data_IF_360093243599
#
_entry.id   IF_360093243599
#
_cell.length_a   1.000
_cell.length_b   1.000
_cell.length_c   1.000
_cell.angle_alpha   90.00
_cell.angle_beta   90.00
_cell.angle_gamma   90.00
#
_symmetry.space_group_name_H-M   'P 1'
#
loop_
_entity.id
_entity.type
_entity.pdbx_description
1 polymer ?
#
# COMPACT_ATOMS: atom_id res chain seq x y z
N UNK A 1 32.31 -35.39 -36.91
CA UNK A 1 31.83 -34.15 -36.95
C UNK A 1 31.00 -33.74 -36.11
N UNK A 2 30.89 -33.14 -34.62
CA UNK A 2 30.06 -32.97 -33.53
C UNK A 2 30.25 -31.30 -33.69
N UNK A 3 28.62 -30.73 -34.11
CA UNK A 3 28.54 -29.46 -33.77
C UNK A 3 27.48 -29.66 -32.46
N UNK A 4 28.35 -28.84 -31.67
CA UNK A 4 28.07 -28.33 -30.53
C UNK A 4 26.81 -27.11 -30.46
N UNK A 5 25.65 -27.49 -30.35
CA UNK A 5 24.44 -26.64 -30.34
C UNK A 5 24.56 -25.61 -28.51
N UNK A 6 25.19 -24.38 -29.61
CA UNK A 6 25.16 -23.59 -28.63
C UNK A 6 23.93 -23.09 -28.17
N UNK A 7 23.30 -22.87 -26.86
CA UNK A 7 22.58 -22.77 -26.22
C UNK A 7 22.36 -21.04 -25.87
N UNK A 8 21.53 -20.24 -27.00
CA UNK A 8 21.70 -18.64 -26.38
C UNK A 8 20.73 -18.56 -25.78
N UNK A 9 21.43 -18.27 -23.89
CA UNK A 9 20.60 -17.71 -23.23
C UNK A 9 19.92 -16.70 -23.36
N UNK A 10 18.80 -16.44 -23.76
CA UNK A 10 18.43 -14.81 -23.80
C UNK A 10 18.38 -14.30 -22.34
N UNK A 11 20.00 -13.57 -22.00
CA UNK A 11 19.59 -12.62 -21.17
C UNK A 11 18.44 -12.26 -21.20
N UNK A 12 17.45 -12.09 -20.14
CA UNK A 12 16.59 -11.02 -20.33
C UNK A 12 17.20 -9.38 -19.83
N UNK A 13 16.78 -8.65 -20.50
CA UNK A 13 17.55 -7.18 -19.40
C UNK A 13 17.47 -7.19 -18.51
N UNK A 14 18.47 -6.91 -17.69
CA UNK A 14 18.72 -6.40 -16.44
C UNK A 14 17.30 -5.36 -16.32
N UNK A 15 16.58 -5.31 -15.72
CA UNK A 15 15.90 -4.18 -15.49
C UNK A 15 15.60 -3.60 -13.94
N UNK A 16 15.75 -2.73 -13.44
CA UNK A 16 15.58 -1.60 -12.51
C UNK A 16 13.95 -1.36 -12.78
N UNK A 17 12.92 -1.76 -11.80
CA UNK A 17 11.83 -1.57 -11.83
C UNK A 17 11.11 -0.12 -10.87
N UNK A 18 10.57 0.64 -10.81
CA UNK A 18 10.11 1.37 -10.39
C UNK A 18 8.43 1.26 -9.89
N UNK A 19 7.80 1.24 -8.56
CA UNK A 19 6.80 0.83 -8.28
C UNK A 19 6.70 2.95 -7.66
N UNK A 20 6.03 3.44 -8.13
CA UNK A 20 5.46 5.00 -7.04
C UNK A 20 3.91 4.75 -6.66
N UNK A 21 3.38 4.21 -5.16
CA UNK A 21 2.74 4.17 -4.89
C UNK A 21 2.08 5.62 -4.33
N UNK A 22 0.87 5.89 -4.48
CA UNK A 22 0.60 6.82 -3.87
C UNK A 22 -0.69 6.28 -2.74
N UNK A 23 -0.18 6.17 -1.51
CA UNK A 23 -1.49 5.81 -0.13
C UNK A 23 -2.37 6.72 -0.14
N UNK A 24 -3.59 6.72 1.01
CA UNK A 24 -4.66 7.60 1.20
C UNK A 24 -5.58 7.91 0.60
N UNK A 25 -5.46 7.10 -0.92
CA UNK A 25 -6.73 7.27 -2.01
C UNK A 25 -8.35 6.76 -1.24
N UNK A 26 -9.34 7.66 -1.32
CA UNK A 26 -10.39 8.03 -0.45
C UNK A 26 -10.51 8.33 0.40
N UNK A 27 -9.02 9.29 1.33
CA UNK A 27 -9.50 10.49 2.24
C UNK A 27 -9.92 11.43 2.31
N UNK A 28 -9.43 12.50 1.37
CA UNK A 28 -10.21 13.71 0.91
C UNK A 28 -10.29 13.70 -0.61
N UNK A 29 -11.15 14.85 -1.32
CA UNK A 29 -11.15 15.19 -2.72
C UNK A 29 -9.59 15.70 -2.93
N UNK A 30 -9.26 16.62 -2.48
CA UNK A 30 -7.64 17.10 -2.69
C UNK A 30 -6.69 15.98 -2.74
N UNK A 31 -6.76 14.98 -2.34
CA UNK A 31 -5.69 13.69 -2.01
C UNK A 31 -5.77 12.99 -3.08
N UNK A 32 -7.70 12.66 -3.82
CA UNK A 32 -7.63 11.79 -4.51
C UNK A 32 -7.62 12.29 -6.03
N UNK A 33 -7.59 13.97 -6.09
CA UNK A 33 -7.83 14.61 -7.50
C UNK A 33 -6.17 14.33 -7.50
N UNK A 34 -5.58 14.86 -6.72
CA UNK A 34 -3.54 15.01 -6.94
C UNK A 34 -3.15 14.16 -6.93
N UNK A 35 -3.22 12.74 -6.58
CA UNK A 35 -3.12 11.32 -6.84
C UNK A 35 -3.01 10.82 -8.59
N UNK A 36 -4.39 11.48 -9.04
CA UNK A 36 -4.65 10.91 -10.00
C UNK A 36 -4.00 12.10 -11.35
N UNK A 37 -3.82 13.31 -10.84
CA UNK A 37 -3.15 14.71 -11.28
C UNK A 37 -1.85 14.17 -11.04
N UNK A 38 -1.22 13.02 -10.46
CA UNK A 38 0.40 12.94 -9.92
C UNK A 38 0.44 11.23 -11.08
N UNK A 39 -0.61 10.76 -11.30
CA UNK A 39 -0.68 9.62 -12.28
C UNK A 39 -0.77 10.46 -13.62
N UNK A 40 -1.17 11.22 -14.13
CA UNK A 40 -1.82 11.70 -15.61
C UNK A 40 0.01 12.60 -16.02
N UNK A 41 -0.05 13.25 -15.37
CA UNK A 41 1.74 14.27 -15.45
C UNK A 41 2.55 13.80 -14.97
N UNK A 42 2.44 12.62 -13.40
CA UNK A 42 3.74 12.75 -13.39
C UNK A 42 4.46 10.69 -13.37
N UNK A 43 4.91 10.69 -12.40
CA UNK A 43 5.42 9.01 -12.39
C UNK A 43 4.64 7.98 -11.47
N UNK A 44 3.65 8.69 -10.98
CA UNK A 44 2.60 7.68 -10.09
C UNK A 44 2.08 6.70 -10.80
N UNK A 45 2.18 5.29 -10.83
CA UNK A 45 1.93 4.30 -10.92
C UNK A 45 0.76 3.26 -10.47
N UNK A 46 0.84 3.30 -9.18
CA UNK A 46 -0.37 2.45 -8.09
C UNK A 46 -0.72 3.77 -7.30
N UNK A 47 -1.78 3.15 -6.90
CA UNK A 47 -2.09 3.69 -5.57
C UNK A 47 -3.11 2.81 -4.79
N UNK A 48 -3.23 3.39 -3.29
CA UNK A 48 -3.73 2.48 -2.63
C UNK A 48 -4.93 3.34 -1.89
N UNK A 49 -6.37 2.36 -2.02
CA UNK A 49 -7.54 2.66 -1.80
C UNK A 49 -8.13 2.32 -0.68
N UNK A 50 -7.88 3.34 0.09
CA UNK A 50 -9.39 2.77 1.55
C UNK A 50 -10.81 2.86 1.45
N UNK A 51 -10.91 1.28 1.50
CA UNK A 51 -12.19 0.56 1.37
C UNK A 51 -12.91 1.82 2.49
N UNK A 52 -12.70 2.06 3.38
CA UNK A 52 -13.44 2.71 4.63
C UNK A 52 -13.36 4.06 5.00
N UNK A 53 -13.22 5.12 4.17
CA UNK A 53 -12.61 6.47 4.44
C UNK A 53 -13.55 6.93 3.97
N UNK A 54 -13.52 8.53 4.29
CA UNK A 54 -15.14 9.25 3.82
C UNK A 54 -15.60 9.20 2.05
N UNK A 55 -14.49 9.43 1.59
CA UNK A 55 -14.55 9.73 0.48
C UNK A 55 -14.21 8.54 -0.54
N UNK A 56 -14.18 7.40 -0.16
CA UNK A 56 -13.66 6.36 -0.81
C UNK A 56 -14.92 5.90 -2.56
N UNK A 57 -16.24 6.50 -2.22
CA UNK A 57 -16.80 6.38 -3.59
C UNK A 57 -16.87 7.27 -4.60
N UNK A 58 -15.99 8.63 -4.01
CA UNK A 58 -15.31 9.84 -5.08
C UNK A 58 -14.01 8.94 -5.54
N UNK A 59 -13.58 8.38 -4.69
CA UNK A 59 -12.10 7.92 -5.45
C UNK A 59 -12.56 6.81 -6.31
N UNK A 60 -13.60 6.42 -5.91
CA UNK A 60 -14.19 4.78 -7.00
C UNK A 60 -14.43 5.61 -8.28
N UNK A 61 -14.89 6.71 -8.42
CA UNK A 61 -15.39 7.02 -9.89
C UNK A 61 -14.12 7.90 -10.50
N UNK A 62 -13.53 8.28 -9.75
CA UNK A 62 -12.13 9.26 -10.37
C UNK A 62 -11.20 8.40 -10.82
N UNK A 63 -11.50 6.54 -10.22
CA UNK A 63 -10.45 5.45 -10.66
C UNK A 63 -11.21 4.75 -12.31
N UNK A 64 -12.19 5.05 -12.63
CA UNK A 64 -12.77 4.82 -13.61
C UNK A 64 -12.13 5.67 -14.85
N UNK A 65 -11.71 6.97 -14.43
CA UNK A 65 -11.17 7.88 -15.36
C UNK A 65 -9.73 8.14 -15.31
N UNK A 66 -9.17 7.17 -14.48
CA UNK A 66 -7.63 6.74 -14.62
C UNK A 66 -7.23 5.37 -14.88
N UNK A 67 -7.91 4.41 -16.15
CA UNK A 67 -7.93 3.11 -15.84
C UNK A 67 -6.81 2.90 -15.93
N UNK A 68 -5.26 3.45 -16.54
CA UNK A 68 -4.18 2.98 -16.31
C UNK A 68 -3.28 3.02 -14.76
N UNK A 69 -4.12 3.71 -13.66
CA UNK A 69 -3.67 3.70 -12.85
C UNK A 69 -3.85 2.41 -11.72
N UNK A 70 -3.15 1.89 -11.34
CA UNK A 70 -3.15 0.54 -10.62
C UNK A 70 -3.64 0.96 -9.35
N UNK A 71 -4.79 0.59 -8.56
CA UNK A 71 -5.88 0.58 -7.38
C UNK A 71 -5.54 -0.66 -6.28
N UNK A 72 -4.98 -0.62 -5.75
CA UNK A 72 -4.89 -1.72 -4.88
C UNK A 72 -5.63 -1.40 -3.01
N UNK A 73 -5.83 -2.43 -2.43
CA UNK A 73 -5.97 -2.17 -1.62
C UNK A 73 -5.26 -1.72 0.00
N UNK A 74 -5.56 -0.81 0.66
CA UNK A 74 -4.82 -0.20 1.51
C UNK A 74 -5.97 -0.28 2.77
N UNK A 75 -5.65 -1.61 3.98
CA UNK A 75 -5.83 -1.79 4.32
C UNK A 75 -6.30 -1.07 5.63
N UNK A 76 -7.36 -0.75 6.33
CA UNK A 76 -6.90 0.03 7.73
C UNK A 76 -7.77 -0.49 9.21
N UNK A 77 -6.73 -0.62 10.22
CA UNK A 77 -7.73 -0.99 11.42
C UNK A 77 -7.24 0.52 12.39
N UNK A 78 -7.61 1.65 11.72
CA UNK A 78 -7.45 2.72 12.38
C UNK A 78 -7.93 3.41 11.59
N UNK A 79 -8.21 5.15 12.14
CA UNK A 79 -8.38 6.51 11.24
C UNK A 79 -9.17 6.07 10.06
N UNK A 80 -10.68 5.56 10.18
CA UNK A 80 -11.36 5.04 9.12
C UNK A 80 -13.07 4.50 9.74
N UNK A 81 -13.78 4.83 8.44
CA UNK A 81 -15.20 3.63 9.58
C UNK A 81 -14.56 2.17 9.75
N UNK A 82 -15.82 1.80 10.37
CA UNK A 82 -15.81 0.45 10.80
C UNK A 82 -16.85 -0.23 10.18
N UNK A 83 -16.41 -1.11 8.82
CA UNK A 83 -17.31 -1.88 8.27
C UNK A 83 -18.24 -3.08 8.52
N UNK A 84 -17.10 -3.32 10.11
CA UNK A 84 -18.07 -4.61 10.52
C UNK A 84 -18.99 -3.69 11.29
N UNK A 85 -18.62 -2.71 12.23
CA UNK A 85 -19.78 -1.85 12.74
C UNK A 85 -19.66 -2.12 13.93
N UNK A 86 -20.93 -2.69 14.99
CA UNK A 86 -20.97 -2.94 15.87
C UNK A 86 -20.80 -4.40 16.52
N UNK A 87 -20.35 -4.96 15.26
CA UNK A 87 -19.64 -6.52 15.47
C UNK A 87 -18.48 -6.50 16.09
N UNK A 88 -17.72 -5.37 16.23
CA UNK A 88 -16.06 -5.44 16.73
C UNK A 88 -16.21 -3.85 18.12
N UNK A 89 -16.96 -4.31 18.46
CA UNK A 89 -16.62 -3.59 19.98
C UNK A 89 -14.78 -3.28 20.36
N UNK A 90 -13.86 -4.26 20.71
CA UNK A 90 -12.93 -3.65 20.62
C UNK A 90 -12.10 -2.31 19.56
N UNK A 91 -12.61 -2.64 18.19
CA UNK A 91 -12.42 -1.72 16.98
C UNK A 91 -12.42 -0.96 17.25
N UNK A 92 -13.82 -0.53 18.00
CA UNK A 92 -14.31 0.93 17.76
C UNK A 92 -13.85 2.37 18.60
N UNK A 93 -13.69 3.14 18.24
CA UNK A 93 -13.66 4.08 18.27
C UNK A 93 -14.67 4.93 19.61
N UNK A 94 -14.46 5.13 20.72
CA UNK A 94 -15.82 5.70 22.08
C UNK A 94 -16.43 6.59 21.22
N UNK A 95 -16.02 7.98 20.75
CA UNK A 95 -16.76 8.99 20.13
C UNK A 95 -16.66 9.54 19.08
N UNK A 96 -16.70 8.59 18.05
CA UNK A 96 -16.75 8.33 17.00
C UNK A 96 -16.89 9.90 16.04
N UNK A 97 -15.24 10.08 15.14
CA UNK A 97 -15.07 11.31 15.24
C UNK A 97 -15.50 11.64 13.32
N UNK A 98 -16.17 10.52 12.60
CA UNK A 98 -16.94 10.86 11.91
C UNK A 98 -18.23 10.77 12.22
N UNK A 99 -18.66 11.47 11.61
CA UNK A 99 -20.51 11.86 11.84
C UNK A 99 -21.38 10.37 11.47
N UNK A 100 -21.90 9.67 11.87
CA UNK A 100 -23.13 8.76 11.25
C UNK A 100 -23.21 7.00 11.48
N UNK A 101 -21.63 6.99 11.50
CA UNK A 101 -21.53 5.92 11.77
C UNK A 101 -20.57 5.38 13.11
N UNK A 102 -19.70 3.51 13.16
CA UNK A 102 -19.08 3.68 14.13
C UNK A 102 -18.07 3.83 13.23
N UNK A 103 -16.91 4.32 13.71
CA UNK A 103 -15.26 4.73 13.43
C UNK A 103 -14.35 3.55 14.41
N UNK A 104 -13.32 3.01 13.52
CA UNK A 104 -11.93 2.26 13.98
C UNK A 104 -11.12 3.38 14.91
N UNK A 105 -10.83 2.98 16.06
CA UNK A 105 -9.57 4.03 16.67
C UNK A 105 -9.02 4.73 15.96
N UNK A 106 -9.08 6.35 16.63
CA UNK A 106 -8.69 7.48 15.40
C UNK A 106 -7.39 7.46 15.78
N UNK A 107 -6.39 6.60 16.42
CA UNK A 107 -4.38 7.03 16.63
C UNK A 107 -4.09 5.51 17.03
N UNK A 108 -3.29 5.27 15.81
CA UNK A 108 -2.63 4.15 15.90
C UNK A 108 -1.80 3.91 17.26
N UNK A 109 -1.18 4.80 17.83
CA UNK A 109 -1.06 4.57 19.41
C UNK A 109 -1.38 4.12 20.12
N UNK A 110 -2.97 4.70 20.14
CA UNK A 110 -4.16 3.56 21.34
C UNK A 110 -4.53 2.68 20.74
N UNK A 111 -4.47 2.17 19.85
CA UNK A 111 -4.64 1.17 19.27
C UNK A 111 -4.04 0.40 19.66
N UNK A 112 -2.27 0.26 19.41
CA UNK A 112 -1.34 -0.42 19.98
C UNK A 112 -1.40 -0.38 21.02
N UNK A 113 -1.37 0.78 22.11
CA UNK A 113 -1.80 -0.01 23.50
C UNK A 113 -2.52 -0.86 23.64
N UNK A 114 -3.96 -0.48 23.47
CA UNK A 114 -5.05 -1.86 23.44
C UNK A 114 -4.55 -3.00 22.86
N UNK A 115 -3.82 -3.61 22.05
CA UNK A 115 -3.40 -4.25 21.10
C UNK A 115 -2.33 -5.08 21.87
N UNK A 116 -1.51 -4.49 22.57
CA UNK A 116 -0.64 -4.62 23.34
C UNK A 116 -1.12 -5.74 24.95
N UNK A 117 -2.03 -5.26 25.26
CA UNK A 117 -3.06 -5.05 26.63
C UNK A 117 -3.71 -6.30 26.14
N UNK A 118 -3.65 -6.91 24.84
CA UNK A 118 -4.86 -8.42 24.47
C UNK A 118 -6.07 -7.24 24.80
N UNK A 119 -6.60 -6.28 24.40
CA UNK A 119 -7.97 -5.75 24.61
C UNK A 119 -8.39 -5.37 23.06
N UNK A 120 -7.68 -6.23 22.15
CA UNK A 120 -8.34 -6.27 20.75
C UNK A 120 -8.83 -7.59 20.36
N UNK A 121 -9.60 -8.07 20.13
CA UNK A 121 -10.11 -9.29 19.70
C UNK A 121 -9.45 -9.65 17.91
N UNK A 122 -8.66 -10.24 17.74
CA UNK A 122 -8.23 -10.88 16.68
C UNK A 122 -9.74 -11.74 15.77
N UNK A 123 -10.54 -11.88 16.26
CA UNK A 123 -11.98 -12.69 15.57
C UNK A 123 -12.71 -10.97 14.77
N UNK A 124 -12.48 -10.00 15.65
CA UNK A 124 -13.06 -9.08 14.95
C UNK A 124 -12.41 -7.93 14.02
N UNK A 125 -10.75 -8.19 14.38
CA UNK A 125 -9.87 -7.38 13.41
C UNK A 125 -9.58 -8.51 12.04
N UNK A 126 -9.92 -10.05 12.00
CA UNK A 126 -10.22 -10.70 10.92
C UNK A 126 -11.88 -10.35 9.90
N UNK A 127 -12.61 -10.06 11.09
CA UNK A 127 -13.81 -9.61 10.47
C UNK A 127 -14.08 -8.40 9.54
N UNK A 128 -13.02 -7.57 10.31
CA UNK A 128 -13.10 -6.21 9.66
C UNK A 128 -12.29 -6.06 8.29
N UNK A 129 -11.29 -6.86 8.25
CA UNK A 129 -10.46 -7.09 7.48
C UNK A 129 -10.75 -7.54 6.16
N UNK A 130 -12.05 -8.76 6.45
CA UNK A 130 -12.73 -9.37 5.49
C UNK A 130 -13.54 -8.65 4.73
N UNK A 131 -14.09 -7.68 5.82
CA UNK A 131 -15.61 -6.92 5.21
C UNK A 131 -14.56 -5.64 4.20
N UNK A 132 -13.47 -4.99 4.37
CA UNK A 132 -13.12 -4.21 3.64
C UNK A 132 -11.89 -4.79 2.00
N UNK A 133 -11.86 -6.37 2.14
CA UNK A 133 -11.25 -7.42 1.74
C UNK A 133 -12.97 -7.23 0.17
N UNK A 134 -13.53 -7.75 0.76
CA UNK A 134 -14.91 -7.91 0.42
C UNK A 134 -15.55 -6.65 -0.51
N UNK A 135 -15.44 -6.35 0.37
CA UNK A 135 -15.88 -3.90 -0.21
C UNK A 135 -15.66 -3.89 -1.43
N UNK A 136 -14.02 -4.09 -1.53
CA UNK A 136 -12.96 -3.74 -2.55
C UNK A 136 -13.26 -4.47 -4.01
N UNK A 137 -13.35 -6.41 -3.92
CA UNK A 137 -13.54 -6.93 -4.49
C UNK A 137 -14.94 -6.64 -5.00
N UNK A 138 -15.63 -6.08 -4.53
CA UNK A 138 -17.69 -6.02 -5.32
C UNK A 138 -17.86 -4.54 -6.05
N UNK A 139 -16.87 -3.99 -5.51
CA UNK A 139 -16.88 -2.27 -6.43
C UNK A 139 -15.90 -2.12 -7.16
N UNK A 140 -14.95 -2.58 -7.12
CA UNK A 140 -13.56 -2.29 -7.78
C UNK A 140 -12.98 -3.88 -8.59
N UNK A 141 -12.75 -4.43 -8.26
CA UNK A 141 -12.78 -6.40 -8.69
C UNK A 141 -11.15 -6.70 -8.32
N UNK A 142 -10.75 -7.68 -8.63
CA UNK A 142 -9.62 -8.54 -8.19
C UNK A 142 -8.71 -7.32 -7.65
N UNK A 143 -8.15 -7.51 -6.59
CA UNK A 143 -7.18 -6.92 -5.66
C UNK A 143 -5.34 -7.27 -6.38
N UNK A 144 -4.81 -6.04 -6.95
CA UNK A 144 -3.54 -6.08 -7.32
C UNK A 144 -2.45 -6.24 -6.80
N UNK A 145 -2.79 -5.47 -5.29
CA UNK A 145 -1.81 -5.37 -4.54
C UNK A 145 -2.15 -5.62 -3.18
N UNK A 146 -1.94 -5.14 -1.98
CA UNK A 146 -2.41 -4.93 -0.54
C UNK A 146 -1.17 -4.06 0.07
N UNK A 147 -1.46 -3.26 1.03
CA UNK A 147 -1.00 -2.02 2.20
C UNK A 147 -1.57 -2.43 3.08
N UNK A 148 -1.18 -1.29 4.41
CA UNK A 148 -2.21 -0.56 5.02
C UNK A 148 -1.70 0.55 5.75
N UNK A 149 -2.78 1.16 6.31
CA UNK A 149 -2.35 2.39 6.94
C UNK A 149 -1.43 2.12 8.36
N UNK A 150 -0.29 3.01 8.57
CA UNK A 150 0.88 2.81 9.49
C UNK A 150 1.99 1.96 9.36
N UNK A 151 1.51 0.75 8.17
CA UNK A 151 2.08 -0.52 7.99
C UNK A 151 1.77 -1.73 8.99
N UNK A 152 0.64 -1.04 9.32
CA UNK A 152 0.12 -2.29 10.84
C UNK A 152 0.01 -3.60 10.39
N UNK A 153 -0.47 -4.03 9.19
CA UNK A 153 -0.55 -5.06 8.30
C UNK A 153 1.07 -5.90 8.56
N UNK A 154 2.21 -5.29 9.26
CA UNK A 154 3.64 -5.95 9.46
C UNK A 154 3.66 -6.65 10.98
N UNK A 155 2.65 -5.90 11.90
CA UNK A 155 2.87 -6.47 13.01
C UNK A 155 2.12 -8.09 13.24
N UNK A 156 2.75 -8.58 14.33
CA UNK A 156 2.57 -9.78 14.89
C UNK A 156 1.48 -9.88 15.79
N UNK A 157 0.61 -11.01 15.86
CA UNK A 157 -0.13 -11.68 14.65
C UNK A 157 -0.70 -11.22 13.63
N UNK A 158 -1.25 -9.94 13.40
CA UNK A 158 -1.90 -9.27 12.33
C UNK A 158 -1.06 -9.41 10.80
N UNK A 159 0.33 -9.63 10.77
CA UNK A 159 0.99 -10.04 9.34
C UNK A 159 0.53 -11.51 8.84
N UNK A 160 0.15 -12.01 9.98
CA UNK A 160 0.00 -13.82 9.76
C UNK A 160 -1.73 -13.54 9.40
N UNK A 161 -2.41 -13.18 9.52
CA UNK A 161 -3.86 -13.17 9.59
C UNK A 161 -4.02 -12.62 7.98
N UNK A 162 -3.04 -11.43 7.84
CA UNK A 162 -3.23 -10.62 6.64
C UNK A 162 -2.58 -11.33 5.13
N UNK A 163 -1.47 -12.36 5.58
CA UNK A 163 -0.84 -13.31 4.66
C UNK A 163 -1.73 -14.97 4.36
N UNK A 164 -2.73 -15.20 5.70
CA UNK A 164 -3.48 -16.39 5.21
C UNK A 164 -4.87 -15.04 4.07
N UNK A 165 -5.52 -14.21 5.05
CA UNK A 165 -6.38 -13.81 3.87
C UNK A 165 -5.89 -13.67 2.26
N UNK A 166 -4.83 -13.15 2.29
CA UNK A 166 -4.20 -12.30 0.90
C UNK A 166 -4.38 -13.92 0.26
N UNK A 167 -3.99 -15.30 0.55
CA UNK A 167 -3.69 -16.61 0.16
C UNK A 167 -5.03 -17.02 -0.50
N UNK A 168 -6.31 -16.80 0.29
CA UNK A 168 -7.94 -17.20 0.52
C UNK A 168 -8.42 -16.07 -0.71
N UNK A 169 -8.06 -15.17 -0.39
CA UNK A 169 -8.54 -13.99 -1.70
C UNK A 169 -7.66 -13.66 -3.17
N UNK A 170 -7.44 -14.62 -3.30
CA UNK A 170 -6.33 -15.02 -3.84
C UNK A 170 -5.22 -13.42 -4.79
N UNK A 171 -4.86 -12.78 -3.76
CA UNK A 171 -4.18 -11.99 -3.70
C UNK A 171 -2.61 -12.28 -3.39
N UNK A 172 -1.85 -11.60 -4.53
CA UNK A 172 -0.80 -12.16 -4.69
C UNK A 172 0.41 -11.35 -4.43
N UNK A 173 0.37 -9.90 -4.40
CA UNK A 173 0.99 -9.05 -4.33
C UNK A 173 0.60 -8.53 -3.17
N UNK A 174 1.56 -7.95 -2.29
CA UNK A 174 1.87 -7.12 -0.80
C UNK A 174 2.98 -6.07 -0.49
N UNK A 175 2.99 -5.04 0.00
CA UNK A 175 3.81 -4.20 0.40
C UNK A 175 5.07 -4.87 1.87
N UNK A 176 5.83 -5.82 1.60
CA UNK A 176 6.32 -6.22 2.53
C UNK A 176 8.27 -5.92 1.93
N UNK A 177 8.69 -4.88 2.02
CA UNK A 177 9.93 -4.79 1.39
C UNK A 177 11.22 -5.43 2.20
N UNK A 178 12.12 -5.83 1.42
CA UNK A 178 13.62 -6.62 1.87
C UNK A 178 14.45 -5.24 2.75
N UNK A 179 14.34 -3.93 2.09
CA UNK A 179 14.89 -3.07 2.53
C UNK A 179 14.46 -1.94 2.41
N UNK A 180 14.38 -1.05 3.52
CA UNK A 180 13.72 0.45 3.57
C UNK A 180 14.35 1.68 4.04
N UNK A 181 14.46 2.87 3.08
CA UNK A 181 14.97 3.85 3.13
C UNK A 181 16.41 3.37 3.55
N UNK A 182 17.07 3.22 2.60
CA UNK A 182 18.53 2.40 2.49
C UNK A 182 19.03 3.62 2.16
N UNK A 183 20.60 3.78 3.10
CA UNK A 183 21.48 5.07 3.58
C UNK A 183 20.89 5.88 4.17
N UNK A 184 19.77 6.32 4.77
CA UNK A 184 19.23 6.79 5.47
C UNK A 184 19.91 7.61 6.56
N UNK A 185 20.06 8.51 7.18
CA UNK A 185 20.72 8.64 8.37
C UNK A 185 19.54 8.81 9.71
N UNK A 186 20.24 8.15 10.91
CA UNK A 186 19.72 7.17 11.65
C UNK A 186 18.74 8.69 12.49
N UNK A 187 17.74 8.40 12.92
CA UNK A 187 16.66 8.90 13.40
C UNK A 187 15.42 8.12 13.87
N UNK A 188 14.63 8.61 15.22
CA UNK A 188 12.99 7.62 15.35
C UNK A 188 12.46 7.22 14.23
N UNK A 189 12.24 7.57 13.31
CA UNK A 189 11.70 7.00 11.72
C UNK A 189 12.74 5.75 11.37
N UNK A 190 13.73 6.06 11.41
CA UNK A 190 14.86 5.07 10.96
C UNK A 190 14.96 3.38 11.84
N UNK A 191 14.57 4.11 13.34
CA UNK A 191 14.79 2.88 13.76
C UNK A 191 13.30 1.77 13.57
N UNK A 192 12.05 2.74 13.29
CA UNK A 192 10.97 2.33 13.15
C UNK A 192 10.91 1.65 12.02
N UNK A 193 11.65 1.98 11.05
CA UNK A 193 11.31 1.21 9.52
C UNK A 193 12.59 0.24 9.60
N UNK A 194 13.71 0.25 10.05
CA UNK A 194 14.60 -1.35 10.33
C UNK A 194 13.46 -2.29 11.08
N UNK A 195 12.65 -2.40 12.22
CA UNK A 195 11.65 -2.91 13.21
C UNK A 195 10.80 -3.07 12.20
N UNK A 196 10.24 -2.54 11.13
CA UNK A 196 9.03 -3.22 10.24
C UNK A 196 9.71 -3.98 9.09
N UNK A 197 11.23 -3.43 8.38
CA UNK A 197 11.66 -4.07 7.80
C UNK A 197 12.26 -5.74 8.18
N UNK A 198 12.93 -5.92 9.39
CA UNK A 198 12.64 -7.10 10.26
C UNK A 198 12.07 -7.74 9.96
N UNK A 199 10.50 -7.65 10.40
CA UNK A 199 9.19 -7.70 10.32
C UNK A 199 8.66 -7.98 9.21
N UNK A 200 8.47 -7.23 8.27
CA UNK A 200 8.94 -8.13 6.50
C UNK A 200 9.17 -8.89 6.16
N UNK A 201 10.68 -8.74 6.46
CA UNK A 201 12.01 -10.24 6.41
C UNK A 201 11.13 -11.47 6.89
N UNK A 202 10.68 -11.48 8.17
CA UNK A 202 10.03 -12.71 8.83
C UNK A 202 9.19 -12.57 7.87
N UNK A 203 8.33 -12.06 7.61
CA UNK A 203 6.69 -12.49 6.97
C UNK A 203 7.20 -13.40 5.43
N UNK A 204 7.95 -12.49 4.45
CA UNK A 204 8.49 -13.00 3.84
C UNK A 204 9.10 -14.78 3.87
N UNK A 205 9.59 -14.84 4.80
CA UNK A 205 10.25 -15.95 4.69
C UNK A 205 8.85 -16.98 5.01
N UNK A 206 8.20 -16.98 5.33
CA UNK A 206 6.73 -17.64 5.40
C UNK A 206 5.40 -17.61 4.59
N UNK A 207 5.82 -16.72 3.00
CA UNK A 207 5.02 -16.85 2.48
C UNK A 207 5.22 -16.56 1.14
N UNK A 208 4.31 -17.30 0.08
CA UNK A 208 4.82 -17.08 -1.31
C UNK A 208 4.50 -15.82 -2.24
N UNK A 209 3.80 -15.23 -1.35
CA UNK A 209 3.25 -13.19 -1.72
C UNK A 209 4.77 -12.42 -2.21
N UNK A 210 4.24 -11.90 -3.33
CA UNK A 210 5.27 -11.39 -3.81
C UNK A 210 5.60 -9.58 -3.34
N UNK A 211 6.78 -9.17 -3.82
CA UNK A 211 6.55 -7.84 -2.51
C UNK A 211 7.87 -7.28 -2.95
N UNK A 212 7.92 -5.58 -3.10
CA UNK A 212 9.29 -5.13 -3.29
C UNK A 212 10.64 -5.67 -2.84
N UNK A 213 11.89 -5.08 -3.38
CA UNK A 213 12.98 -5.63 -2.72
C UNK A 213 13.29 -4.44 -1.99
N UNK A 214 13.28 -3.25 -2.16
CA UNK A 214 13.29 -1.88 -1.78
C UNK A 214 12.17 -0.93 -1.52
N UNK A 215 12.15 -0.71 -0.25
CA UNK A 215 11.08 0.36 -0.25
C UNK A 215 11.53 1.81 0.22
N UNK A 216 11.11 3.11 -0.42
CA UNK A 216 11.59 4.67 -0.05
C UNK A 216 10.28 5.41 0.45
N UNK A 217 10.57 6.06 1.46
CA UNK A 217 9.83 7.20 1.73
C UNK A 217 9.45 7.26 3.00
N UNK A 218 9.58 5.80 3.38
CA UNK A 218 9.18 5.91 5.09
C UNK A 218 9.49 6.79 5.77
N UNK A 219 10.95 7.10 6.00
CA UNK A 219 11.43 8.15 7.08
C UNK A 219 11.08 9.32 6.76
N UNK A 220 10.60 9.76 5.20
CA UNK A 220 10.11 10.98 4.78
C UNK A 220 8.32 11.05 4.55
N UNK A 221 8.02 10.46 5.14
CA UNK A 221 6.40 10.18 4.68
C UNK A 221 6.03 12.08 5.20
N UNK A 222 5.17 12.27 3.94
CA UNK A 222 4.72 13.80 3.92
C UNK A 222 5.24 14.77 3.26
N UNK A 223 6.90 14.04 3.47
CA UNK A 223 8.01 15.49 3.15
C UNK A 223 9.14 15.37 1.94
N UNK A 224 8.63 14.02 0.84
CA UNK A 224 9.55 13.45 -0.15
C UNK A 224 9.35 14.99 -1.22
N UNK A 225 10.49 14.86 -0.99
CA UNK A 225 10.73 16.23 -2.10
C UNK A 225 11.84 16.01 -3.17
N UNK A 226 11.32 16.35 -4.46
CA UNK A 226 12.64 16.40 -5.89
C UNK A 226 13.67 15.67 -5.43
N UNK A 227 14.81 16.09 -4.47
CA UNK A 227 15.99 16.03 -4.16
C UNK A 227 16.15 15.00 -3.70
N UNK A 228 15.22 14.48 -2.56
CA UNK A 228 15.52 13.12 -1.92
C UNK A 228 14.88 11.69 -3.21
N UNK A 229 13.81 11.86 -3.89
CA UNK A 229 14.07 11.37 -5.19
C UNK A 229 14.76 11.16 -5.74
N UNK A 230 15.49 12.19 -6.41
CA UNK A 230 16.93 12.01 -6.81
C UNK A 230 18.04 11.24 -6.50
N UNK A 231 18.26 11.46 -5.32
CA UNK A 231 19.38 10.93 -4.25
C UNK A 231 18.84 8.83 -4.01
N UNK A 232 17.60 8.73 -4.38
CA UNK A 232 17.14 7.81 -4.37
C UNK A 232 17.39 6.76 -4.72
N UNK A 233 16.81 7.70 -6.79
CA UNK A 233 17.08 6.60 -7.86
C UNK A 233 18.14 5.83 -8.10
N UNK A 234 19.25 6.44 -7.97
CA UNK A 234 20.91 5.63 -8.08
C UNK A 234 20.78 4.30 -7.24
N UNK A 235 19.98 4.00 -6.27
CA UNK A 235 20.51 3.06 -5.05
C UNK A 235 19.45 2.46 -5.51
N UNK A 236 18.53 2.09 -6.63
CA UNK A 236 18.12 0.91 -7.54
C UNK A 236 18.83 0.13 -8.22
N UNK A 237 19.72 -1.15 -7.64
CA UNK A 237 19.71 -2.00 -8.52
C UNK A 237 19.54 -3.13 -9.17
N UNK A 238 20.40 -3.36 -10.25
CA UNK A 238 19.80 -4.30 -11.59
C UNK A 238 18.93 -5.61 -10.72
N UNK A 239 17.89 -5.69 -11.76
CA UNK A 239 17.00 -6.78 -10.89
C UNK A 239 16.35 -6.71 -9.34
N UNK A 240 16.54 -5.26 -8.80
CA UNK A 240 15.50 -4.99 -7.75
C UNK A 240 14.13 -4.66 -8.13
N UNK A 241 13.05 -4.76 -7.69
CA UNK A 241 11.93 -3.90 -8.07
C UNK A 241 11.66 -2.37 -6.60
N UNK A 242 11.96 -1.73 -6.99
CA UNK A 242 11.97 -0.59 -6.06
C UNK A 242 10.55 -0.02 -6.03
N UNK A 243 10.03 0.12 -4.81
CA UNK A 243 8.45 0.97 -4.23
C UNK A 243 8.98 2.85 -3.78
N UNK A 244 8.55 3.83 -4.40
CA UNK A 244 8.34 4.37 -3.84
C UNK A 244 7.09 4.89 -3.25
N UNK A 245 7.06 5.28 -1.59
CA UNK A 245 5.52 5.62 -0.71
C UNK A 245 5.45 6.42 -0.76
N UNK A 246 4.90 7.42 -1.37
CA UNK A 246 4.62 8.41 -1.30
C UNK A 246 2.92 9.07 -0.54
N UNK A 247 2.80 10.07 -0.55
CA UNK A 247 1.33 10.92 -0.03
C UNK A 247 0.95 11.90 -0.67
N UNK A 248 0.91 12.11 -1.84
CA UNK A 248 0.36 13.60 -2.59
C UNK A 248 -1.32 13.92 -2.39
N UNK A 249 -0.78 15.07 -3.00
CA UNK A 249 -2.47 15.46 -2.70
C UNK A 249 -2.18 16.92 -2.92
N UNK A 250 -3.29 17.43 -3.30
CA UNK A 250 -3.42 19.25 -3.29
C UNK A 250 -3.82 19.43 -1.85
N UNK A 251 -2.95 21.20 -1.90
CA UNK A 251 -3.23 20.88 -0.32
C UNK A 251 -4.88 21.91 -0.50
N UNK A 252 -5.44 21.37 0.68
CA UNK A 252 -7.11 22.51 1.14
C UNK A 252 -6.91 22.90 2.65
N UNK A 253 -7.55 24.11 3.04
CA UNK A 253 -7.61 24.61 3.65
C UNK A 253 -8.34 23.54 5.16
N UNK A 254 -9.40 22.77 4.35
CA UNK A 254 -10.16 21.89 5.19
C UNK A 254 -9.66 20.30 5.46
N UNK A 255 -8.46 20.21 4.34
CA UNK A 255 -7.94 18.61 4.56
C UNK A 255 -7.06 18.84 5.53
N UNK A 256 -6.28 20.04 6.59
CA UNK A 256 -5.98 20.04 7.89
C UNK A 256 -6.36 19.97 8.85
N UNK A 257 -7.66 20.23 8.69
CA UNK A 257 -8.60 20.07 9.88
C UNK A 257 -9.92 19.08 9.86
N UNK A 258 -9.63 18.27 8.84
CA UNK A 258 -10.28 17.13 8.76
C UNK A 258 -9.35 15.73 9.29
N UNK A 259 -7.81 15.82 9.16
CA UNK A 259 -6.97 14.72 9.58
C UNK A 259 -6.15 14.49 10.48
N UNK A 260 -6.33 13.56 11.02
CA UNK A 260 -5.88 13.48 12.39
C UNK A 260 -4.29 13.76 12.44
N UNK A 261 -3.59 14.56 13.65
CA UNK A 261 -2.50 15.33 14.20
C UNK A 261 -1.41 14.00 13.76
N UNK A 262 -1.82 12.87 13.51
CA UNK A 262 -0.42 12.34 12.58
C UNK A 262 -0.20 12.65 11.49
N UNK A 263 -0.91 13.55 11.06
CA UNK A 263 -0.70 14.05 9.60
C UNK A 263 -0.64 15.86 9.56
N UNK A 264 0.12 16.01 10.73
CA UNK A 264 0.68 17.49 10.95
C UNK A 264 1.76 18.10 10.25
N UNK A 265 2.59 17.00 9.55
CA UNK A 265 3.65 17.51 9.25
C UNK A 265 3.94 17.28 7.84
N UNK A 266 2.67 16.85 7.34
CA UNK A 266 2.59 16.37 5.95
C UNK A 266 2.42 17.77 5.25
N UNK A 267 3.17 18.02 3.84
CA UNK A 267 3.61 18.78 2.06
C UNK A 267 3.16 18.21 1.02
N UNK A 268 1.71 17.43 1.42
CA UNK A 268 0.88 16.71 0.26
C UNK A 268 1.38 17.29 -0.99
N UNK A 269 1.21 19.15 -1.11
CA UNK A 269 1.14 19.51 -2.56
C UNK A 269 2.63 19.35 -3.19
N UNK A 270 3.62 19.52 -1.58
CA UNK A 270 4.97 19.30 -2.18
C UNK A 270 5.43 17.80 -2.69
N UNK A 271 4.90 17.17 -2.41
CA UNK A 271 4.99 15.67 -2.76
C UNK A 271 4.42 15.51 -4.04
N UNK A 272 2.77 16.56 -4.26
CA UNK A 272 3.08 16.01 -5.44
C UNK A 272 3.72 16.80 -6.54
N UNK A 273 4.30 18.16 -6.50
CA UNK A 273 5.02 18.54 -7.09
C UNK A 273 6.70 17.96 -7.46
N UNK A 274 6.86 17.52 -6.16
CA UNK A 274 8.06 16.11 -6.78
C UNK A 274 7.83 15.03 -7.56
N UNK A 275 6.47 14.48 -7.27
CA UNK A 275 6.35 13.69 -8.32
C UNK A 275 5.39 14.10 -9.69
N UNK A 276 5.55 15.38 -9.98
CA UNK A 276 5.32 15.46 -11.39
C UNK A 276 6.49 16.35 -11.83
N UNK A 277 7.51 16.37 -11.62
CA UNK A 277 9.26 17.07 -11.78
C UNK A 277 9.46 16.50 -12.82
N UNK A 278 9.67 16.76 -14.02
CA UNK A 278 10.45 16.32 -15.50
C UNK A 278 11.88 15.83 -15.16
N UNK A 279 12.27 16.65 -14.06
CA UNK A 279 13.85 16.04 -14.22
C UNK A 279 13.80 14.49 -13.42
N UNK A 280 12.95 14.34 -12.91
CA UNK A 280 12.84 12.73 -12.28
C UNK A 280 12.83 11.60 -13.38
N UNK A 281 11.82 11.84 -14.77
CA UNK A 281 11.53 11.05 -15.35
C UNK A 281 12.79 11.26 -16.47
N UNK A 282 13.44 12.14 -16.76
CA UNK A 282 14.86 12.43 -17.24
C UNK A 282 16.18 11.31 -16.49
N UNK A 283 16.10 12.04 -15.11
CA UNK A 283 17.09 10.81 -13.97
C UNK A 283 16.93 9.09 -14.07
N UNK A 284 15.81 8.86 -14.26
CA UNK A 284 15.23 7.54 -14.21
C UNK A 284 16.10 6.95 -15.96
N UNK A 285 15.88 7.63 -16.91
CA UNK A 285 15.93 7.62 -17.64
C UNK A 285 17.26 7.72 -18.56
N UNK A 286 17.80 8.23 -17.87
CA UNK A 286 19.75 7.98 -17.56
C UNK A 286 20.09 6.86 -17.16
N UNK A 287 19.36 6.53 -16.30
CA UNK A 287 19.45 5.47 -14.86
C UNK A 287 18.92 4.15 -15.49
N UNK A 288 18.20 3.73 -16.64
CA UNK A 288 17.22 2.80 -17.17
C UNK A 288 16.60 2.35 -16.33
N UNK A 289 15.87 2.90 -15.91
CA UNK A 289 14.76 2.35 -14.41
C UNK A 289 13.50 2.91 -15.20
N UNK A 290 12.59 1.75 -15.87
CA UNK A 290 11.32 1.78 -15.89
C UNK A 290 10.30 1.47 -14.52
N UNK A 291 9.17 2.40 -14.85
CA UNK A 291 8.41 2.27 -14.40
C UNK A 291 7.44 1.17 -14.64
N UNK A 292 7.12 0.56 -13.15
CA UNK A 292 6.23 -0.52 -12.76
C UNK A 292 4.74 -0.17 -12.67
N UNK A 293 4.18 -1.58 -12.08
CA UNK A 293 2.82 -1.64 -11.35
C UNK A 293 3.17 -3.08 -10.53
N UNK A 294 2.75 -2.85 -9.06
CA UNK A 294 3.04 -4.60 -8.63
C UNK A 294 2.30 -5.42 -9.56
N UNK A 295 1.21 -5.39 -10.53
CA UNK A 295 1.13 -6.77 -11.51
C UNK A 295 2.02 -6.63 -12.61
N UNK A 296 2.50 -5.92 -12.80
CA UNK A 296 3.43 -5.85 -14.26
C UNK A 296 5.21 -6.08 -13.46
N UNK A 297 5.48 -6.33 -12.15
CA UNK A 297 6.45 -6.57 -12.05
C UNK A 297 6.97 -8.36 -11.91
N UNK A 298 7.83 -8.79 -12.63
CA UNK A 298 8.06 -10.05 -13.05
C UNK A 298 8.95 -11.16 -11.78
N UNK A 299 9.95 -9.90 -11.21
CA UNK A 299 11.14 -10.58 -10.31
C UNK A 299 10.70 -10.48 -8.90
N UNK A 300 9.66 -10.34 -8.67
CA UNK A 300 8.80 -10.81 -7.32
C UNK A 300 9.33 -12.33 -7.08
N UNK A 301 10.59 -12.89 -7.29
CA UNK A 301 10.88 -14.74 -6.53
C UNK A 301 9.87 -14.85 -5.67
N UNK A 302 9.54 -15.85 -6.25
CA UNK A 302 8.64 -16.31 -5.78
C UNK A 302 9.67 -17.45 -4.27
N UNK A 303 9.14 -17.11 -3.13
CA UNK A 303 9.83 -18.03 -1.80
C UNK A 303 9.80 -19.33 -2.37
N UNK A 304 10.64 -20.87 -1.92
CA UNK A 304 10.58 -21.89 -2.14
C UNK A 304 9.18 -22.55 -1.99
N UNK A 305 9.05 -23.35 -3.29
CA UNK A 305 7.70 -23.63 -3.55
C UNK A 305 7.71 -24.60 -2.70
N UNK A 306 6.96 -25.08 -2.10
CA UNK A 306 6.65 -26.40 -1.40
C UNK A 306 4.70 -26.12 -1.83
N UNK A 307 4.43 -27.23 -2.33
CA UNK A 307 3.20 -26.93 -2.84
C UNK A 307 1.95 -26.46 -3.38
N UNK A 308 2.11 -26.65 -4.80
CA UNK A 308 0.58 -25.71 -5.29
C UNK A 308 -0.08 -27.31 -5.85
N UNK A 309 -0.73 -27.51 -4.91
CA UNK A 309 -2.50 -28.26 -5.50
C UNK A 309 -3.18 -27.73 -5.51
N UNK A 310 -3.61 -27.11 -7.24
CA UNK A 310 -5.20 -26.66 -7.31
C UNK A 310 -5.92 -26.51 -6.50
N UNK A 311 -6.34 -25.45 -5.36
CA UNK A 311 -7.42 -25.28 -4.70
C UNK A 311 -7.53 -23.66 -5.71
N UNK A 312 -8.75 -23.78 -6.33
CA UNK A 312 -10.02 -23.16 -6.87
C UNK A 312 -10.56 -22.78 -5.39
N UNK A 313 -10.22 -21.59 -4.35
CA UNK A 313 -11.02 -21.18 -3.31
C UNK A 313 -12.60 -21.21 -3.76
N UNK A 314 -13.67 -22.46 -3.75
CA UNK A 314 -15.00 -22.05 -3.62
C UNK A 314 -15.24 -20.51 -2.72
N UNK A 315 -15.00 -19.68 -3.38
CA UNK A 315 -15.92 -18.38 -2.93
C UNK A 315 -17.46 -18.62 -2.73
N UNK A 316 -17.45 -18.42 -1.73
CA UNK A 316 -19.07 -18.54 -1.51
C UNK A 316 -19.66 -17.18 -1.98
N UNK A 317 -20.66 -17.64 -2.90
CA UNK A 317 -20.92 -16.30 -3.27
C UNK A 317 -21.24 -14.94 -2.58
N UNK A 318 -20.65 -14.24 -2.90
CA UNK A 318 -20.49 -12.62 -2.07
C UNK A 318 -22.33 -12.61 -1.86
N UNK A 319 -22.67 -12.65 -0.87
CA UNK A 319 -24.38 -12.53 -0.94
C UNK A 319 -24.51 -10.82 -1.38
N UNK A 320 -24.96 -10.27 -2.23
CA UNK A 320 -24.54 -8.70 -2.73
C UNK A 320 -24.97 -7.83 -0.66
N UNK A 321 -23.63 -7.26 -0.61
CA UNK A 321 -23.79 -6.74 0.56
C UNK A 321 -23.72 -4.84 -0.31
N UNK A 322 -24.98 -4.34 -0.19
CA UNK A 322 -24.36 -2.99 -0.58
C UNK A 322 -23.31 -2.00 0.37
N UNK A 323 -22.55 -1.79 0.23
CA UNK A 323 -21.59 -1.09 0.67
C UNK A 323 -21.64 0.79 0.34
N UNK A 324 -22.75 0.99 1.08
CA UNK A 324 -23.20 2.45 1.18
C UNK A 324 -22.31 3.40 1.25
N UNK A 325 -21.41 3.96 -0.15
CA UNK A 325 -20.31 4.60 -0.22
C UNK A 325 -20.83 6.17 -0.44
N UNK A 326 -21.85 6.01 -0.47
CA UNK A 326 -22.79 7.15 -1.00
C UNK A 326 -23.26 7.96 0.53
N UNK A 327 -22.43 8.35 1.09
CA UNK A 327 -22.64 9.58 2.29
C UNK A 327 -21.88 9.28 3.00
#
# INVERSE_FOLDING_TARGET
MCITKSMLIFSMPLKRKLIVCADDFGIDHAICTGIVYGHTQGIITSTALLMNAPFTGFAIELSKDAPDLEVGLHLSIVEGYCLSGQLSKSLLDPENYFSQRPCLHRNWKQFLKKFCLGQISMLELEREFRMQIEAFLTEIGPIPFLNSTQHLHCLPPIGKLVVSLCQEYGIKNIRLPKSIDRGARLNSRKIQAELLQSLSRRLRKKTSLRAPDLAFGFTNAGALTRDLILGFLPQIQENEVAEIMAHPGHDSATLRELLPQSYGTYNWSGELAALVDPEIKLKMSELGIELATFSTCASFETGPAGLSQDMHPKLSPIKSRNFDFQR
#
